data_IF_994009096864
#
_entry.id   IF_994009096864
#
_cell.length_a   1.000
_cell.length_b   1.000
_cell.length_c   1.000
_cell.angle_alpha   90.00
_cell.angle_beta   90.00
_cell.angle_gamma   90.00
#
_symmetry.space_group_name_H-M   'P 1'
#
loop_
_entity.id
_entity.type
_entity.pdbx_description
1 polymer ?
#
# COMPACT_ATOMS: atom_id res chain seq x y z
N UNK A 1 -34.07 -11.71 5.88
CA UNK A 1 -32.94 -12.02 6.29
C UNK A 1 -31.98 -12.41 5.95
N UNK A 2 -31.12 -11.24 5.07
CA UNK A 2 -30.88 -12.07 3.11
C UNK A 2 -29.63 -11.91 3.49
N UNK A 3 -28.43 -13.14 3.30
CA UNK A 3 -27.39 -13.16 3.07
C UNK A 3 -27.00 -12.65 1.99
N UNK A 4 -26.36 -11.68 2.15
CA UNK A 4 -25.55 -10.94 0.98
C UNK A 4 -24.07 -11.66 0.81
N UNK A 5 -23.85 -12.38 -0.44
CA UNK A 5 -22.85 -13.09 -0.37
C UNK A 5 -21.59 -12.46 0.19
N UNK A 6 -20.59 -12.18 0.99
CA UNK A 6 -19.45 -11.60 1.12
C UNK A 6 -18.84 -11.56 0.01
N UNK A 7 -18.51 -12.38 -0.99
CA UNK A 7 -17.93 -12.57 -2.39
C UNK A 7 -18.16 -11.34 -2.91
N UNK A 8 -19.37 -10.72 -3.26
CA UNK A 8 -19.57 -9.59 -4.24
C UNK A 8 -18.98 -8.42 -3.54
N UNK A 9 -18.87 -8.83 -1.99
CA UNK A 9 -19.11 -7.11 -1.42
C UNK A 9 -17.33 -6.82 -1.86
N UNK A 10 -16.36 -8.32 -1.61
CA UNK A 10 -14.58 -8.18 -1.62
C UNK A 10 -14.58 -7.53 -3.71
N UNK A 11 -14.84 -8.74 -4.83
CA UNK A 11 -15.11 -8.40 -5.67
C UNK A 11 -15.09 -7.07 -6.29
N UNK A 12 -16.46 -5.88 -5.49
CA UNK A 12 -16.29 -4.66 -5.42
C UNK A 12 -15.26 -3.64 -4.66
N UNK A 13 -14.43 -4.03 -3.94
CA UNK A 13 -13.76 -3.06 -3.44
C UNK A 13 -12.17 -3.57 -4.00
N UNK A 14 -11.84 -4.36 -4.83
CA UNK A 14 -10.28 -4.63 -5.40
C UNK A 14 -10.69 -3.52 -6.41
N UNK A 15 -12.02 -3.80 -7.45
CA UNK A 15 -12.46 -2.84 -9.16
C UNK A 15 -12.03 -1.49 -8.27
N UNK A 16 -13.35 -0.52 -6.86
CA UNK A 16 -12.43 0.48 -6.36
C UNK A 16 -11.28 0.73 -6.63
N UNK A 17 -10.71 0.27 -6.17
CA UNK A 17 -9.30 -0.08 -5.72
C UNK A 17 -8.23 0.13 -7.41
N UNK A 18 -8.51 -0.75 -8.50
CA UNK A 18 -8.04 -0.49 -9.87
C UNK A 18 -8.18 0.37 -9.96
N UNK A 19 -9.62 1.13 -10.02
CA UNK A 19 -10.24 2.32 -10.87
C UNK A 19 -9.30 3.40 -10.21
N UNK A 20 -8.90 3.53 -8.55
CA UNK A 20 -8.23 4.70 -7.99
C UNK A 20 -7.25 4.51 -8.08
N UNK A 21 -6.19 3.13 -8.75
CA UNK A 21 -4.55 3.52 -9.07
C UNK A 21 -4.68 4.29 -10.43
N UNK A 22 -5.76 3.60 -11.56
CA UNK A 22 -5.65 4.19 -12.92
C UNK A 22 -6.02 5.55 -13.07
N UNK A 23 -6.99 6.16 -12.34
CA UNK A 23 -7.20 7.08 -11.93
C UNK A 23 -6.20 8.08 -11.62
N UNK A 24 -5.49 8.04 -10.61
CA UNK A 24 -4.16 8.75 -9.95
C UNK A 24 -2.89 8.56 -11.06
N UNK A 25 -3.03 7.60 -11.73
CA UNK A 25 -2.21 7.42 -12.91
C UNK A 25 -2.14 8.22 -14.15
N UNK A 26 -3.69 8.49 -14.59
CA UNK A 26 -4.24 9.30 -15.60
C UNK A 26 -4.08 11.03 -15.39
N UNK A 27 -4.59 11.45 -14.29
CA UNK A 27 -4.49 12.49 -13.26
C UNK A 27 -2.76 12.98 -13.23
N UNK A 28 -2.05 12.05 -13.02
CA UNK A 28 -0.68 12.35 -13.21
C UNK A 28 -0.16 12.43 -14.86
N UNK A 29 -1.36 12.14 -15.74
CA UNK A 29 -0.99 11.79 -16.95
C UNK A 29 0.35 11.07 -17.48
N UNK A 30 0.60 9.98 -16.63
CA UNK A 30 1.48 8.94 -17.24
C UNK A 30 1.43 8.96 -18.53
N UNK A 31 2.12 8.05 -19.66
CA UNK A 31 2.05 7.21 -20.67
C UNK A 31 2.67 5.89 -20.50
N UNK A 32 2.22 5.22 -21.37
CA UNK A 32 2.78 3.63 -21.69
C UNK A 32 4.16 3.42 -20.46
N UNK A 33 5.39 4.45 -20.92
CA UNK A 33 6.69 4.87 -20.73
C UNK A 33 6.94 5.12 -19.67
N UNK A 34 6.35 5.30 -18.77
CA UNK A 34 5.95 6.02 -17.55
C UNK A 34 5.78 5.12 -16.73
N UNK A 35 4.83 4.21 -16.72
CA UNK A 35 4.57 3.06 -15.40
C UNK A 35 6.03 2.03 -15.36
N UNK A 36 6.10 2.21 -13.87
CA UNK A 36 7.08 2.16 -13.42
C UNK A 36 6.82 1.65 -12.02
N UNK A 37 7.90 1.15 -10.98
CA UNK A 37 7.60 0.92 -9.91
C UNK A 37 6.98 1.88 -8.76
N UNK A 38 8.15 3.01 -8.80
CA UNK A 38 7.62 4.04 -7.87
C UNK A 38 6.38 4.85 -8.41
N UNK A 39 5.60 4.73 -9.76
CA UNK A 39 3.89 5.20 -9.92
C UNK A 39 3.23 4.15 -9.22
N UNK A 40 3.61 3.03 -9.51
CA UNK A 40 2.64 2.10 -9.00
C UNK A 40 2.92 2.51 -7.08
N UNK A 41 4.00 2.68 -6.85
CA UNK A 41 4.05 2.94 -5.37
C UNK A 41 2.86 4.06 -4.78
N UNK A 42 2.99 5.22 -5.60
CA UNK A 42 2.05 6.39 -5.33
C UNK A 42 1.24 6.21 -5.40
N UNK A 43 0.43 5.57 -6.49
CA UNK A 43 -0.84 5.12 -6.65
C UNK A 43 -1.28 4.19 -5.80
N UNK A 44 -0.85 2.83 -5.31
CA UNK A 44 -0.93 2.54 -3.95
C UNK A 44 -0.72 2.74 -2.56
N UNK A 45 -0.34 3.88 -2.06
CA UNK A 45 -0.50 4.86 -1.24
C UNK A 45 -1.86 5.78 -1.66
N UNK A 46 -2.16 6.47 -2.39
CA UNK A 46 -3.23 7.11 -2.98
C UNK A 46 -4.24 6.36 -2.79
N UNK A 47 -4.40 4.96 -3.55
CA UNK A 47 -5.35 4.48 -3.19
C UNK A 47 -5.68 3.06 -1.59
N UNK A 48 -4.97 3.58 -0.53
CA UNK A 48 -4.73 3.35 0.61
C UNK A 48 -6.00 3.38 1.06
N UNK A 49 -6.55 2.98 1.81
CA UNK A 49 -7.83 3.07 3.18
C UNK A 49 -7.11 1.81 4.22
N UNK A 50 -7.19 2.86 5.68
CA UNK A 50 -6.98 2.70 6.62
C UNK A 50 -7.52 1.69 7.16
N UNK A 51 -7.92 0.36 6.62
CA UNK A 51 -9.04 -0.92 7.10
C UNK A 51 -7.51 -2.08 7.52
N UNK A 52 -7.89 -2.56 8.01
CA UNK A 52 -7.36 -3.84 8.62
C UNK A 52 -7.26 -4.74 7.29
N UNK A 53 -6.36 -5.33 7.33
CA UNK A 53 -5.73 -6.58 6.20
C UNK A 53 -6.06 -5.79 4.47
N UNK A 54 -5.71 -4.39 4.64
CA UNK A 54 -6.16 -3.93 3.36
C UNK A 54 -4.99 -4.53 2.27
N UNK A 55 -3.73 -4.41 2.61
CA UNK A 55 -2.21 -4.96 2.42
C UNK A 55 -2.49 -6.11 1.92
N UNK A 56 -2.34 -6.67 3.43
CA UNK A 56 -2.77 -8.56 3.44
C UNK A 56 -3.80 -8.99 2.66
N UNK A 57 -4.65 -8.87 2.34
CA UNK A 57 -5.37 -9.56 1.57
C UNK A 57 -5.47 -8.81 -0.14
N UNK A 58 -4.83 -7.93 -0.29
CA UNK A 58 -4.89 -6.90 -1.63
C UNK A 58 -4.27 -8.14 -3.08
N UNK A 59 -5.31 -8.05 -3.80
CA UNK A 59 -5.04 -8.24 -5.09
C UNK A 59 -4.79 -7.51 -6.53
N UNK A 60 -3.48 -8.25 -6.86
CA UNK A 60 -2.64 -7.31 -7.75
C UNK A 60 -2.97 -7.37 -8.78
N UNK A 61 -3.89 -8.85 -9.23
CA UNK A 61 -4.03 -8.79 -10.84
C UNK A 61 -4.93 -8.13 -11.24
N UNK A 62 -6.16 -7.72 -10.61
CA UNK A 62 -7.51 -6.76 -11.27
C UNK A 62 -6.67 -5.32 -11.38
N UNK A 63 -5.90 -4.80 -10.75
CA UNK A 63 -4.91 -3.79 -10.72
C UNK A 63 -4.13 -3.61 -12.22
N UNK A 64 -3.48 -5.16 -12.67
CA UNK A 64 -2.51 -5.16 -13.30
C UNK A 64 -3.55 -4.98 -14.78
N UNK A 65 -4.77 -5.75 -14.74
CA UNK A 65 -5.79 -5.69 -15.79
C UNK A 65 -6.32 -4.34 -16.28
N UNK A 66 -6.72 -3.56 -15.32
CA UNK A 66 -7.14 -2.23 -15.53
C UNK A 66 -5.98 -1.46 -16.20
N UNK A 67 -4.93 -1.80 -15.51
CA UNK A 67 -3.32 -0.60 -16.32
C UNK A 67 -3.08 -1.47 -17.84
N UNK A 68 -3.55 -2.53 -17.79
CA UNK A 68 -3.26 -2.80 -19.26
C UNK A 68 -4.75 -2.36 -20.23
N UNK A 69 -5.49 -2.60 -19.68
CA UNK A 69 -6.59 -1.92 -20.34
C UNK A 69 -6.13 -0.13 -21.10
N UNK A 70 -5.66 0.40 -19.43
CA UNK A 70 -5.46 2.18 -19.98
C UNK A 70 -4.00 1.96 -20.33
N UNK A 71 -2.95 1.55 -20.45
CA UNK A 71 -1.99 1.38 -21.02
C UNK A 71 -1.17 0.13 -21.57
N UNK A 72 -2.13 -0.18 -22.99
CA UNK A 72 -1.96 -1.33 -23.93
C UNK A 72 -0.53 -1.40 -24.08
N UNK A 73 0.44 -0.47 -24.61
CA UNK A 73 1.31 -0.86 -25.15
C UNK A 73 2.72 -0.74 -23.75
N UNK A 74 2.35 -0.66 -22.36
CA UNK A 74 3.19 -0.92 -21.25
C UNK A 74 4.14 -1.69 -21.66
N UNK A 75 3.82 -2.88 -21.61
CA UNK A 75 4.73 -4.20 -21.57
C UNK A 75 5.55 -4.12 -22.77
N UNK A 76 5.62 -3.37 -23.71
CA UNK A 76 6.43 -3.08 -24.71
C UNK A 76 7.46 -2.02 -24.93
N UNK A 77 6.62 -0.70 -24.12
CA UNK A 77 7.14 0.72 -23.85
C UNK A 77 8.26 0.85 -22.66
N UNK A 78 8.32 -0.25 -21.58
CA UNK A 78 8.70 -0.16 -20.39
C UNK A 78 11.02 -0.96 -21.06
N UNK A 79 10.76 -1.32 -22.35
CA UNK A 79 11.95 -1.66 -22.60
C UNK A 79 13.08 -0.39 -22.19
N UNK A 80 12.46 0.73 -22.16
CA UNK A 80 13.54 1.61 -21.95
C UNK A 80 14.21 1.71 -20.38
N UNK A 81 14.83 1.85 -20.15
CA UNK A 81 16.27 1.81 -18.58
C UNK A 81 16.51 0.23 -17.73
N UNK A 82 16.76 -0.60 -18.41
CA UNK A 82 17.09 -1.37 -17.83
C UNK A 82 15.37 -2.40 -17.05
N UNK A 83 14.50 -1.90 -16.97
CA UNK A 83 12.82 -2.50 -16.77
C UNK A 83 12.00 -2.91 -17.55
N UNK A 84 12.56 -4.72 -17.51
CA UNK A 84 11.19 -5.20 -18.43
C UNK A 84 9.88 -4.94 -17.27
N UNK A 85 8.77 -5.32 -18.11
CA UNK A 85 7.16 -4.78 -17.49
C UNK A 85 7.13 -6.51 -16.67
N UNK A 86 7.70 -7.48 -16.26
CA UNK A 86 7.96 -8.13 -15.60
C UNK A 86 9.46 -8.04 -14.49
N UNK A 87 10.18 -7.39 -14.27
CA UNK A 87 11.02 -6.82 -13.30
C UNK A 87 10.28 -5.54 -12.54
N UNK A 88 9.40 -5.02 -13.52
CA UNK A 88 8.73 -3.83 -12.70
C UNK A 88 7.27 -4.73 -11.91
N UNK A 89 6.86 -5.67 -12.27
CA UNK A 89 5.72 -6.17 -11.23
C UNK A 89 6.36 -7.53 -10.32
N UNK A 90 7.49 -7.51 -10.57
CA UNK A 90 8.33 -8.47 -9.30
C UNK A 90 8.29 -7.65 -7.91
N UNK A 91 9.02 -6.03 -8.19
CA UNK A 91 9.58 -5.15 -7.08
C UNK A 91 8.32 -4.57 -6.68
N UNK A 92 7.04 -4.73 -7.69
CA UNK A 92 5.68 -4.44 -7.16
C UNK A 92 5.19 -5.26 -6.11
N UNK A 93 5.40 -6.51 -6.23
CA UNK A 93 4.75 -7.81 -5.76
C UNK A 93 5.80 -7.59 -4.16
N UNK A 94 7.52 -7.30 -4.23
CA UNK A 94 8.50 -7.37 -3.07
C UNK A 94 7.60 -5.90 -2.20
N UNK A 95 7.44 -4.44 -2.53
CA UNK A 95 6.28 -3.55 -2.19
C UNK A 95 5.18 -4.08 -1.28
N UNK A 96 4.10 -4.70 -2.07
CA UNK A 96 3.01 -4.90 -1.49
C UNK A 96 3.51 -5.83 -0.45
N UNK A 97 3.73 -7.01 -0.06
CA UNK A 97 4.32 -7.93 1.05
C UNK A 97 5.26 -7.24 1.73
N UNK A 98 6.34 -6.10 1.46
CA UNK A 98 6.44 -5.64 2.92
C UNK A 98 5.37 -4.28 3.15
N UNK A 99 4.17 -4.44 2.55
CA UNK A 99 3.06 -3.50 3.26
C UNK A 99 2.17 -3.90 3.89
N UNK A 100 1.97 -5.48 3.45
CA UNK A 100 1.14 -6.26 4.30
C UNK A 100 2.18 -7.14 5.54
N UNK A 101 3.10 -7.10 5.19
CA UNK A 101 4.02 -7.20 6.87
C UNK A 101 4.08 -6.09 7.59
N UNK A 102 4.12 -4.94 7.45
CA UNK A 102 4.02 -3.93 8.21
C UNK A 102 2.77 -3.51 8.62
N UNK A 103 1.31 -4.05 7.85
CA UNK A 103 -0.38 -4.25 8.36
C UNK A 103 -0.02 -5.53 9.24
N UNK A 104 0.41 -6.60 8.96
CA UNK A 104 0.63 -7.97 10.22
C UNK A 104 1.05 -7.52 11.76
N UNK A 105 2.59 -6.75 11.74
CA UNK A 105 3.02 -6.55 12.75
C UNK A 105 1.69 -5.24 13.86
N UNK A 106 1.32 -4.26 12.78
CA UNK A 106 0.12 -3.17 13.36
C UNK A 106 -0.76 -3.93 14.09
N UNK A 107 -1.32 -4.94 13.33
CA UNK A 107 -2.61 -5.73 13.76
C UNK A 107 -2.04 -6.55 15.08
N UNK A 108 -0.82 -7.02 15.11
CA UNK A 108 -0.49 -7.62 16.35
C UNK A 108 -0.44 -6.27 17.62
N UNK A 109 0.46 -5.41 17.44
CA UNK A 109 0.39 -4.13 18.76
C UNK A 109 -1.07 -3.67 18.57
N UNK A 110 -2.01 -3.86 17.54
CA UNK A 110 -3.55 -3.50 18.08
C UNK A 110 -4.30 -4.23 18.54
N UNK A 111 -3.60 -5.11 18.89
CA UNK A 111 -4.36 -6.32 19.91
C UNK A 111 -3.97 -6.48 21.09
N UNK A 112 -2.61 -5.53 21.51
CA UNK A 112 -2.72 -5.18 22.79
C UNK A 112 -3.60 -4.28 23.61
N UNK A 113 -3.65 -4.11 24.81
CA UNK A 113 -4.45 -3.37 25.49
C UNK A 113 -3.57 -1.43 24.77
N UNK A 114 -4.43 -0.45 24.91
CA UNK A 114 -3.68 0.71 24.64
C UNK A 114 -2.37 1.56 25.42
N UNK A 115 -2.88 0.94 26.96
CA UNK A 115 -1.99 1.35 27.67
C UNK A 115 -0.57 0.62 27.97
N UNK A 116 -0.52 -0.32 27.20
CA UNK A 116 0.80 -1.01 26.95
C UNK A 116 1.18 -1.30 25.52
N UNK A 117 0.65 -0.67 24.50
CA UNK A 117 1.61 -0.43 23.01
C UNK A 117 2.47 0.46 23.05
N UNK A 118 3.61 -0.10 22.32
CA UNK A 118 4.55 0.65 22.19
C UNK A 118 4.27 1.81 21.59
N UNK A 119 5.20 3.05 22.17
CA UNK A 119 4.91 3.85 21.52
C UNK A 119 6.74 4.52 20.77
N UNK A 120 7.16 3.49 21.01
CA UNK A 120 8.50 4.26 19.93
C UNK A 120 9.23 3.02 19.22
N UNK A 121 10.00 3.17 18.51
CA UNK A 121 9.69 1.95 17.05
C UNK A 121 10.67 0.89 17.99
N UNK A 122 12.31 1.41 18.58
CA UNK A 122 12.86 0.31 19.37
C UNK A 122 11.80 -0.87 19.95
N UNK A 123 11.16 -0.16 20.70
CA UNK A 123 10.42 -0.85 21.79
C UNK A 123 9.02 -1.57 21.23
N UNK A 124 9.14 -1.09 20.32
CA UNK A 124 7.80 -1.79 19.27
C UNK A 124 8.70 -2.68 18.22
N UNK A 125 9.78 -2.90 17.52
CA UNK A 125 10.48 -3.91 17.01
C UNK A 125 10.85 -4.86 18.33
N UNK A 126 11.27 -4.53 19.00
CA UNK A 126 11.64 -5.83 20.42
C UNK A 126 10.45 -6.37 20.40
N UNK A 127 9.31 -5.43 20.82
CA UNK A 127 8.19 -6.64 21.35
C UNK A 127 7.53 -7.15 19.53
N UNK A 128 7.82 -7.14 18.65
CA UNK A 128 7.32 -7.61 17.59
C UNK A 128 8.31 -8.81 16.86
N UNK A 129 9.76 -8.57 17.57
CA UNK A 129 10.70 -9.89 17.56
C UNK A 129 10.29 -10.95 18.21
N UNK A 130 10.13 -10.58 19.43
CA UNK A 130 9.82 -11.63 20.48
C UNK A 130 8.25 -12.36 20.26
N UNK A 131 7.11 -11.58 19.80
CA UNK A 131 6.08 -12.14 19.32
C UNK A 131 6.17 -12.86 18.00
N UNK A 132 6.92 -12.54 17.26
CA UNK A 132 7.54 -13.57 16.24
C UNK A 132 8.38 -14.87 16.20
N UNK A 133 8.97 -14.63 17.76
CA UNK A 133 9.64 -16.09 17.91
C UNK A 133 8.85 -16.76 18.43
N UNK A 134 7.52 -16.11 19.36
CA UNK A 134 6.85 -16.95 20.15
C UNK A 134 6.17 -17.97 19.46
N UNK A 135 5.88 -17.56 17.84
CA UNK A 135 4.98 -17.91 17.40
C UNK A 135 5.51 -18.95 16.16
N UNK A 136 6.92 -19.10 16.27
CA UNK A 136 7.94 -19.78 15.68
C UNK A 136 7.86 -19.31 13.97
N UNK A 137 7.60 -17.90 13.51
CA UNK A 137 7.58 -17.03 12.42
C UNK A 137 8.99 -17.01 11.98
N UNK A 138 9.53 -17.64 12.08
CA UNK A 138 11.49 -17.78 11.54
C UNK A 138 11.54 -17.01 10.75
N UNK A 139 11.02 -16.92 9.30
CA UNK A 139 11.01 -15.77 8.20
C UNK A 139 10.76 -14.76 8.51
N UNK A 140 9.76 -14.39 9.07
CA UNK A 140 8.98 -12.91 9.35
C UNK A 140 9.98 -11.86 10.31
N UNK A 141 10.73 -12.79 11.54
CA UNK A 141 11.56 -12.91 12.79
C UNK A 141 12.85 -12.08 11.94
N UNK A 142 13.35 -12.92 10.86
CA UNK A 142 14.90 -12.78 10.14
C UNK A 142 14.64 -11.08 9.81
N UNK A 143 13.33 -11.51 8.82
CA UNK A 143 13.00 -9.66 8.30
C UNK A 143 12.82 -8.90 8.94
N UNK A 144 11.75 -8.89 10.18
CA UNK A 144 12.11 -7.99 10.96
C UNK A 144 13.37 -7.62 11.72
N UNK A 145 14.53 -8.36 12.09
CA UNK A 145 15.52 -7.84 12.42
C UNK A 145 16.43 -7.41 11.60
N UNK A 146 16.29 -7.77 10.28
CA UNK A 146 17.07 -7.16 9.05
C UNK A 146 16.63 -6.08 8.87
N UNK A 147 15.96 -5.76 8.96
CA UNK A 147 15.17 -4.17 8.58
C UNK A 147 15.06 -3.14 9.50
N UNK A 148 15.40 -3.29 10.82
CA UNK A 148 15.52 -2.93 12.32
C UNK A 148 14.51 -2.19 12.47
N UNK A 149 14.98 -0.68 12.86
CA UNK A 149 14.16 -0.42 13.50
C UNK A 149 12.74 0.84 12.43
N UNK A 150 12.76 0.31 11.16
CA UNK A 150 12.01 0.42 10.27
C UNK A 150 10.74 -0.33 10.26
N UNK A 151 10.59 -1.45 10.67
CA UNK A 151 9.80 -2.85 11.18
C UNK A 151 9.01 -1.67 12.41
N UNK A 152 9.46 -1.31 13.46
CA UNK A 152 8.79 -1.10 14.29
C UNK A 152 8.14 0.33 14.00
N UNK A 153 8.98 1.73 13.31
CA UNK A 153 8.70 2.58 13.23
C UNK A 153 6.90 2.55 12.13
N UNK A 154 7.23 1.47 10.90
CA UNK A 154 5.94 1.26 10.03
C UNK A 154 4.72 0.84 10.52
N UNK A 155 5.14 -0.29 11.72
CA UNK A 155 4.20 -0.60 12.33
C UNK A 155 3.13 0.51 12.89
N UNK A 156 4.24 1.22 13.76
CA UNK A 156 3.65 2.11 14.71
C UNK A 156 2.91 3.36 13.72
N UNK A 157 3.32 3.26 12.67
CA UNK A 157 2.11 4.60 11.58
C UNK A 157 1.00 4.09 11.42
N UNK A 158 1.39 3.10 11.06
CA UNK A 158 0.08 1.88 11.09
C UNK A 158 -1.47 2.28 12.03
N UNK A 159 -0.58 1.23 12.94
CA UNK A 159 -1.30 1.43 14.64
C UNK A 159 -1.78 2.76 14.98
N UNK A 160 -1.41 3.87 14.72
CA UNK A 160 -1.71 5.33 14.53
C UNK A 160 -2.94 5.60 13.57
N UNK A 161 -2.80 4.75 12.13
CA UNK A 161 -3.56 5.05 11.35
C UNK A 161 -5.02 4.56 11.70
N UNK A 162 -4.95 3.46 12.58
CA UNK A 162 -6.42 2.57 12.92
C UNK A 162 -7.16 3.07 14.13
N UNK A 163 -6.15 3.59 14.80
CA UNK A 163 -6.94 4.09 16.04
C UNK A 163 -7.51 5.71 15.34
N UNK A 164 -6.92 6.40 14.54
CA UNK A 164 -7.81 7.60 14.27
C UNK A 164 -9.21 7.46 13.35
N UNK A 165 -9.08 5.99 12.41
CA UNK A 165 -10.00 5.60 11.67
C UNK A 165 -10.93 5.38 12.57
N UNK A 166 -10.59 4.35 13.73
CA UNK A 166 -11.76 3.79 14.67
C UNK A 166 -12.08 5.13 15.32
N UNK A 167 -11.78 6.45 15.66
CA UNK A 167 -12.26 7.48 16.03
C UNK A 167 -13.10 8.39 15.27
N UNK A 168 -13.41 8.05 13.73
CA UNK A 168 -13.82 8.41 12.98
C UNK A 168 -13.36 9.64 12.23
N UNK A 169 -12.42 9.87 12.45
CA UNK A 169 -10.82 10.70 12.09
C UNK A 169 -10.10 10.30 10.94
N UNK A 170 -10.40 10.71 9.43
CA UNK A 170 -9.45 10.80 8.22
C UNK A 170 -7.76 11.15 8.88
N UNK A 171 -7.11 9.83 8.98
CA UNK A 171 -5.72 9.58 9.11
C UNK A 171 -4.88 9.48 8.07
N UNK A 172 -4.51 10.92 7.01
CA UNK A 172 -3.76 11.11 6.14
C UNK A 172 -2.29 10.13 6.77
N UNK A 173 -1.65 9.01 6.37
CA UNK A 173 -0.21 9.11 6.39
C UNK A 173 0.65 9.54 5.42
N UNK A 174 1.82 10.56 6.20
CA UNK A 174 2.70 11.11 5.10
C UNK A 174 3.11 10.53 3.77
N UNK A 175 2.76 9.57 3.21
CA UNK A 175 3.08 8.90 2.16
C UNK A 175 2.00 9.19 0.99
N UNK A 176 0.61 8.95 2.00
CA UNK A 176 -0.88 8.92 1.22
C UNK A 176 -1.13 10.32 0.99
N UNK A 177 -0.76 11.61 2.14
CA UNK A 177 -0.27 13.31 0.98
C UNK A 177 0.07 13.32 0.46
N UNK A 178 1.11 13.14 0.24
CA UNK A 178 2.19 12.95 -0.44
C UNK A 178 1.98 12.89 -1.97
N UNK A 179 1.26 11.52 -1.90
CA UNK A 179 0.26 10.93 -2.99
C UNK A 179 -0.45 12.09 -3.86
N UNK A 180 -2.10 12.36 -2.82
CA UNK A 180 -2.50 13.58 -3.15
C UNK A 180 -1.92 14.62 -3.46
N UNK A 181 -1.04 14.95 -2.51
CA UNK A 181 -0.33 16.43 -3.55
C UNK A 181 0.50 16.36 -4.81
N UNK A 182 0.66 15.53 -4.95
CA UNK A 182 1.68 15.28 -6.48
C UNK A 182 0.61 14.97 -6.95
N UNK A 183 -0.76 14.44 -7.12
CA UNK A 183 -1.85 14.35 -8.35
C UNK A 183 -2.26 15.61 -8.72
N UNK A 184 -2.45 16.47 -7.23
CA UNK A 184 -3.00 17.90 -7.60
C UNK A 184 -2.29 18.68 -7.99
N UNK A 185 -0.75 18.77 -7.37
CA UNK A 185 -0.22 19.26 -8.61
C UNK A 185 0.01 19.01 -10.05
N UNK A 186 0.06 18.03 -10.70
CA UNK A 186 0.05 17.64 -11.63
C UNK A 186 -1.57 17.63 -12.79
N UNK A 187 -2.34 17.76 -11.98
CA UNK A 187 -3.80 18.13 -12.25
C UNK A 187 -3.61 19.79 -12.50
N UNK A 188 -3.22 20.23 -11.52
CA UNK A 188 -2.80 21.91 -11.83
C UNK A 188 -2.09 22.08 -13.22
N UNK A 189 -1.24 21.69 -13.28
CA UNK A 189 0.24 21.70 -14.38
C UNK A 189 -1.11 21.57 -15.48
N UNK A 190 -1.73 20.60 -15.71
CA UNK A 190 -2.52 20.20 -17.37
C UNK A 190 -3.12 21.71 -17.46
N UNK A 191 -4.34 21.79 -16.47
CA UNK A 191 -4.94 23.13 -16.55
C UNK A 191 -4.51 24.16 -17.20
N UNK A 192 -3.40 24.37 -16.57
CA UNK A 192 -2.76 25.71 -16.85
C UNK A 192 -2.16 25.91 -18.13
N UNK A 193 -2.05 24.44 -18.86
CA UNK A 193 -1.09 24.36 -20.46
C UNK A 193 -2.67 24.26 -21.84
N UNK A 194 -4.00 24.18 -21.02
CA UNK A 194 -4.85 24.24 -22.01
C UNK A 194 -5.31 25.32 -21.53
N UNK A 195 -5.27 26.14 -21.12
CA UNK A 195 -5.98 27.73 -20.94
C UNK A 195 -5.12 28.46 -21.59
#
# INVERSE_FOLDING_TARGET
MDDIPKQKTVSNTYEEVADTVVAYMVDCGLKDADVNVGEFQFAFEHAYRPLPRFWRDFELQPIIEAVLRQYPTWRSAAVHRDQSAQNVLRKVRKLLNRRAFDEANAEMLMALPQQVRPTTADVALDWICTELWSRGLKAKLRFAQWIGLDCGDKALELVRCFEQATSGVEYLRPATQFARQWRDQCVAKRHTVTA
#
